data_IF_445794677106
#
_entry.id   IF_445794677106
#
_cell.length_a   1.000
_cell.length_b   1.000
_cell.length_c   1.000
_cell.angle_alpha   90.00
_cell.angle_beta   90.00
_cell.angle_gamma   90.00
#
_symmetry.space_group_name_H-M   'P 1'
#
loop_
_entity.id
_entity.type
_entity.pdbx_description
1 polymer ?
#
# COMPACT_ATOMS: atom_id res chain seq x y z
N UNK A 1 -18.48 16.69 5.26
CA UNK A 1 -17.84 15.72 5.93
C UNK A 1 -16.80 16.57 6.48
N UNK A 2 -16.51 16.59 8.16
CA UNK A 2 -15.81 17.44 8.41
C UNK A 2 -13.99 16.77 8.25
N UNK A 3 -12.96 17.79 7.82
CA UNK A 3 -12.51 17.29 7.63
C UNK A 3 -11.02 16.32 8.70
N UNK A 4 -11.18 16.51 9.56
CA UNK A 4 -10.75 15.30 10.00
C UNK A 4 -10.30 13.97 10.18
N UNK A 5 -9.24 14.03 10.53
CA UNK A 5 -8.94 12.58 10.30
C UNK A 5 -9.59 11.61 11.56
N UNK A 6 -9.87 10.62 10.80
CA UNK A 6 -10.02 9.54 12.00
C UNK A 6 -9.25 9.18 12.67
N UNK A 7 -9.03 8.40 13.99
CA UNK A 7 -8.30 7.92 15.27
C UNK A 7 -7.35 6.81 14.49
N UNK A 8 -8.10 6.04 13.27
CA UNK A 8 -6.92 5.42 12.48
C UNK A 8 -6.28 5.76 11.19
N UNK A 9 -6.35 6.94 11.08
CA UNK A 9 -5.79 7.43 10.20
C UNK A 9 -4.45 8.38 10.59
N UNK A 10 -5.17 8.86 11.79
CA UNK A 10 -3.83 9.82 12.68
C UNK A 10 -2.80 8.86 13.09
N UNK A 11 -3.32 8.23 13.57
CA UNK A 11 -2.30 6.92 14.07
C UNK A 11 -1.27 6.62 12.77
N UNK A 12 -1.73 6.57 12.05
CA UNK A 12 -1.05 6.09 10.59
C UNK A 12 0.13 7.47 10.19
N UNK A 13 -0.43 8.42 10.33
CA UNK A 13 0.33 9.68 9.79
C UNK A 13 1.51 9.97 11.54
N UNK A 14 0.67 9.82 12.33
CA UNK A 14 1.87 9.27 13.67
C UNK A 14 3.02 8.70 13.46
N UNK A 15 2.57 7.56 12.75
CA UNK A 15 3.90 6.53 12.57
C UNK A 15 4.62 6.57 11.41
N UNK A 16 4.17 7.04 10.29
CA UNK A 16 4.46 7.94 9.51
C UNK A 16 5.86 8.56 9.55
N UNK A 17 5.99 9.72 10.74
CA UNK A 17 6.94 10.30 11.05
C UNK A 17 8.25 9.31 11.70
N UNK A 18 8.21 7.85 11.96
CA UNK A 18 8.97 7.09 12.97
C UNK A 18 9.46 6.48 11.56
N UNK A 19 8.45 5.37 10.74
CA UNK A 19 8.81 4.98 9.54
C UNK A 19 8.95 5.36 8.12
N UNK A 20 9.25 5.07 7.53
CA UNK A 20 8.86 5.69 5.80
C UNK A 20 7.43 4.43 5.39
N UNK A 21 6.79 5.69 5.29
CA UNK A 21 5.63 4.73 4.31
C UNK A 21 4.37 5.73 3.65
N UNK A 22 4.87 6.34 2.93
CA UNK A 22 5.10 6.79 1.01
C UNK A 22 4.25 5.82 0.53
N UNK A 23 3.32 5.91 -0.47
CA UNK A 23 2.86 5.02 -1.42
C UNK A 23 3.69 6.03 -2.59
N UNK A 24 4.23 4.89 -3.54
CA UNK A 24 4.54 5.40 -4.46
C UNK A 24 3.80 4.52 -5.98
N UNK A 25 3.11 5.52 -7.09
CA UNK A 25 2.35 4.93 -7.83
C UNK A 25 3.01 5.55 -9.53
N UNK A 26 3.58 4.84 -9.80
CA UNK A 26 4.29 4.55 -11.30
C UNK A 26 3.21 4.49 -12.28
N UNK A 27 4.03 5.33 -13.59
CA UNK A 27 2.72 5.02 -14.51
C UNK A 27 3.51 5.66 -15.59
N UNK A 28 3.75 4.58 -16.64
CA UNK A 28 4.99 4.72 -17.47
C UNK A 28 3.55 4.74 -18.98
N UNK A 29 3.55 5.84 -20.12
CA UNK A 29 3.27 6.22 -20.90
C UNK A 29 3.97 6.64 -22.14
N UNK A 30 3.60 5.68 -23.41
CA UNK A 30 4.01 5.83 -24.42
C UNK A 30 4.27 7.37 -25.68
N UNK A 31 5.50 6.90 -26.09
CA UNK A 31 6.56 7.88 -25.99
C UNK A 31 6.98 9.00 -25.24
N UNK A 32 7.85 10.02 -25.36
CA UNK A 32 8.07 11.33 -25.21
C UNK A 32 6.71 12.59 -24.77
N UNK A 33 6.65 13.29 -24.41
CA UNK A 33 6.21 14.36 -23.86
C UNK A 33 6.78 15.57 -24.85
N UNK A 34 5.96 16.36 -25.89
CA UNK A 34 6.24 17.38 -26.49
C UNK A 34 6.89 18.71 -25.77
N UNK A 35 5.95 19.10 -24.78
CA UNK A 35 6.62 19.94 -23.46
C UNK A 35 6.22 19.77 -22.32
N UNK A 36 7.39 19.31 -21.58
CA UNK A 36 7.57 18.70 -20.18
C UNK A 36 6.82 20.09 -19.30
N UNK A 37 7.15 21.05 -19.48
CA UNK A 37 6.02 22.51 -18.52
C UNK A 37 5.17 22.58 -19.35
N UNK A 38 4.12 22.68 -20.27
CA UNK A 38 3.12 22.49 -20.66
C UNK A 38 2.27 21.12 -19.77
N UNK A 39 3.19 20.44 -19.94
CA UNK A 39 2.27 18.62 -18.95
C UNK A 39 2.04 19.45 -17.73
N UNK A 40 3.59 19.74 -16.68
CA UNK A 40 3.88 19.85 -15.35
C UNK A 40 2.65 20.95 -14.80
N UNK A 41 2.40 22.37 -15.95
CA UNK A 41 1.34 22.89 -15.67
C UNK A 41 -0.35 22.35 -15.54
N UNK A 42 0.04 21.60 -16.48
CA UNK A 42 -1.95 20.92 -16.86
C UNK A 42 -1.98 19.64 -15.53
N UNK A 43 -0.59 18.93 -15.04
CA UNK A 43 -1.12 18.52 -13.75
C UNK A 43 -1.44 18.67 -12.86
N UNK A 44 -0.28 20.45 -12.33
CA UNK A 44 -1.04 21.31 -11.20
C UNK A 44 -2.43 21.79 -11.59
N UNK A 45 -2.48 21.96 -12.80
CA UNK A 45 -4.22 22.75 -12.85
C UNK A 45 -5.30 21.52 -12.38
N UNK A 46 -5.21 20.00 -12.89
CA UNK A 46 -5.64 19.03 -12.33
C UNK A 46 -5.50 18.68 -10.96
N UNK A 47 -4.51 18.82 -10.50
CA UNK A 47 -4.39 18.72 -8.93
C UNK A 47 -5.13 19.62 -8.25
N UNK A 48 -5.48 21.18 -8.67
CA UNK A 48 -6.18 21.94 -8.11
C UNK A 48 -7.65 21.89 -7.85
N UNK A 49 -8.09 21.04 -8.99
CA UNK A 49 -9.77 20.59 -8.81
C UNK A 49 -9.69 18.85 -8.48
N UNK A 50 -8.90 18.16 -8.59
CA UNK A 50 -9.48 17.13 -7.75
C UNK A 50 -9.28 16.86 -6.25
N UNK A 51 -10.57 16.47 -5.70
CA UNK A 51 -10.74 16.30 -4.30
C UNK A 51 -9.46 15.26 -3.49
N UNK A 52 -8.95 15.81 -2.45
CA UNK A 52 -7.89 15.59 -1.81
C UNK A 52 -6.44 15.96 -2.28
N UNK A 53 -6.80 16.50 -3.36
CA UNK A 53 -5.03 17.06 -3.63
C UNK A 53 -5.00 18.58 -3.24
N UNK A 54 -5.72 19.01 -3.22
CA UNK A 54 -5.67 20.53 -2.94
C UNK A 54 -5.71 20.51 -1.32
N UNK A 55 -5.44 19.58 -0.47
CA UNK A 55 -5.33 19.89 0.85
C UNK A 55 -4.02 19.39 1.38
N UNK A 56 -3.63 19.92 2.81
CA UNK A 56 -2.60 19.64 3.77
C UNK A 56 -3.39 19.12 5.12
N UNK A 57 -2.67 18.54 5.85
CA UNK A 57 -3.05 18.49 7.65
C UNK A 57 -2.82 19.62 8.01
N UNK A 58 -3.33 19.92 9.35
CA UNK A 58 -3.14 20.91 10.19
C UNK A 58 -3.05 20.12 11.52
N UNK A 59 -2.19 20.15 12.13
CA UNK A 59 -2.38 19.69 13.80
C UNK A 59 -3.08 20.51 14.65
N UNK A 60 -3.56 19.87 15.74
CA UNK A 60 -4.30 20.83 16.76
C UNK A 60 -2.99 21.32 17.68
N UNK A 61 -3.28 22.40 18.79
CA UNK A 61 -2.18 23.11 19.53
C UNK A 61 -1.75 21.74 20.88
N UNK A 62 -1.76 21.29 21.51
CA UNK A 62 -1.28 19.68 22.21
C UNK A 62 -1.92 18.72 22.09
N UNK A 63 -2.15 18.42 20.98
CA UNK A 63 -3.15 17.57 20.22
C UNK A 63 -4.45 17.49 20.94
N UNK A 64 -5.01 18.48 21.05
CA UNK A 64 -6.23 18.84 21.48
C UNK A 64 -7.31 17.99 20.83
N UNK A 65 -7.40 17.90 19.26
CA UNK A 65 -8.28 16.85 18.47
C UNK A 65 -7.21 16.49 17.77
N UNK A 66 -7.80 15.74 17.08
CA UNK A 66 -7.10 14.92 15.80
C UNK A 66 -6.60 16.02 14.63
N UNK A 67 -5.60 15.62 13.81
CA UNK A 67 -5.47 16.46 12.75
C UNK A 67 -6.34 16.71 11.87
N UNK A 68 -6.42 17.83 11.02
CA UNK A 68 -7.42 17.87 10.16
C UNK A 68 -6.76 18.73 9.21
N UNK A 69 -7.47 17.46 7.58
CA UNK A 69 -7.48 17.99 6.39
C UNK A 69 -7.84 19.90 6.10
N UNK A 70 -6.97 21.10 5.58
CA UNK A 70 -7.71 22.18 5.55
C UNK A 70 -6.86 22.51 4.09
N UNK A 71 -7.77 23.30 2.95
CA UNK A 71 -7.22 23.64 1.85
C UNK A 71 -5.91 24.03 1.94
N UNK A 72 -5.15 23.98 0.44
CA UNK A 72 -3.47 24.29 0.22
C UNK A 72 -3.88 24.67 -0.85
N UNK A 73 -2.73 25.83 -1.60
CA UNK A 73 -2.51 25.89 -3.10
C UNK A 73 -1.77 24.98 -3.55
N UNK A 74 -1.75 24.77 -4.73
CA UNK A 74 -1.17 24.11 -5.15
C UNK A 74 -0.96 24.31 -6.78
N UNK A 75 1.00 24.04 -6.15
CA UNK A 75 2.17 25.24 -6.78
C UNK A 75 2.88 23.70 -7.95
N UNK A 76 3.58 24.68 -8.78
CA UNK A 76 4.58 24.28 -10.00
C UNK A 76 5.45 22.83 -9.19
N UNK A 77 6.18 23.25 -7.84
CA UNK A 77 6.87 22.48 -6.98
C UNK A 77 6.57 21.01 -6.90
N UNK A 78 5.29 21.29 -7.12
CA UNK A 78 4.60 19.76 -6.53
C UNK A 78 5.09 18.48 -8.01
N UNK A 79 5.71 19.17 -8.93
CA UNK A 79 5.85 18.18 -10.03
C UNK A 79 7.72 18.64 -10.25
N UNK A 80 8.28 17.74 -10.22
CA UNK A 80 9.76 17.41 -10.07
C UNK A 80 10.05 16.49 -11.56
N UNK A 81 10.53 17.52 -12.18
CA UNK A 81 11.36 17.46 -13.48
C UNK A 81 11.99 16.64 -13.89
N UNK A 82 12.45 15.39 -14.15
CA UNK A 82 14.05 14.84 -14.04
C UNK A 82 14.30 14.74 -15.25
N UNK A 83 15.60 14.33 -15.30
CA UNK A 83 16.29 14.09 -16.82
C UNK A 83 16.38 12.60 -16.91
N UNK A 84 16.03 12.48 -18.17
CA UNK A 84 15.38 10.94 -18.77
C UNK A 84 17.15 9.88 -19.10
N UNK A 85 16.78 8.77 -18.28
CA UNK A 85 17.84 7.82 -18.15
C UNK A 85 17.17 6.32 -18.74
N UNK A 86 17.80 5.50 -18.30
CA UNK A 86 17.26 4.09 -18.67
C UNK A 86 16.09 3.30 -17.75
N UNK A 87 15.21 2.85 -17.57
CA UNK A 87 14.16 2.09 -16.71
C UNK A 87 14.84 1.99 -15.78
N UNK A 88 15.66 0.97 -15.64
CA UNK A 88 16.60 0.67 -14.36
C UNK A 88 17.39 2.07 -13.05
N UNK A 89 17.53 2.98 -14.08
CA UNK A 89 17.94 4.37 -13.59
C UNK A 89 16.94 4.77 -13.00
N UNK A 90 16.03 4.70 -13.42
CA UNK A 90 14.98 5.43 -13.10
C UNK A 90 14.14 5.06 -12.12
N UNK A 91 14.21 3.51 -12.00
CA UNK A 91 13.54 2.80 -10.86
C UNK A 91 14.74 3.07 -9.64
N UNK A 92 15.75 3.16 -9.85
CA UNK A 92 16.79 3.53 -8.65
C UNK A 92 16.68 4.64 -8.38
N UNK A 93 16.10 5.75 -9.14
CA UNK A 93 16.14 7.39 -8.30
C UNK A 93 14.56 7.41 -7.80
N UNK A 94 14.06 6.60 -8.18
CA UNK A 94 12.39 6.11 -7.50
C UNK A 94 13.06 5.39 -6.12
N UNK A 95 13.84 4.31 -6.03
CA UNK A 95 14.20 3.91 -4.57
C UNK A 95 14.99 5.17 -3.60
N UNK A 96 15.88 5.85 -4.21
CA UNK A 96 16.28 6.89 -3.46
C UNK A 96 15.45 7.64 -2.87
N UNK A 97 14.11 8.20 -3.47
CA UNK A 97 12.96 8.78 -2.88
C UNK A 97 12.22 8.16 -1.92
N UNK A 98 12.89 6.74 -1.48
CA UNK A 98 12.34 6.20 -0.47
C UNK A 98 12.22 7.24 1.26
N UNK A 99 13.56 7.47 1.16
CA UNK A 99 14.27 8.29 2.13
C UNK A 99 13.61 9.56 2.39
N UNK A 100 13.61 10.11 1.40
CA UNK A 100 12.72 11.08 1.11
C UNK A 100 11.40 11.22 0.98
N UNK A 101 10.66 11.06 2.09
CA UNK A 101 9.43 11.32 2.66
C UNK A 101 8.78 12.37 2.74
N UNK A 102 7.38 12.44 1.93
CA UNK A 102 6.46 14.02 2.01
C UNK A 102 6.19 14.05 3.29
N UNK A 103 5.71 15.56 4.10
CA UNK A 103 5.32 15.95 4.78
C UNK A 103 4.17 16.50 4.88
N UNK A 104 2.57 15.79 5.08
CA UNK A 104 1.98 15.83 4.87
C UNK A 104 0.90 17.32 5.68
N UNK A 105 1.71 17.96 6.15
CA UNK A 105 1.31 19.30 6.70
C UNK A 105 1.81 20.50 6.07
N UNK A 106 2.82 20.46 5.03
CA UNK A 106 3.40 21.02 3.63
C UNK A 106 2.86 20.26 2.33
N UNK A 107 3.10 19.00 2.15
CA UNK A 107 3.01 18.72 0.42
C UNK A 107 2.63 17.22 0.89
N UNK A 108 1.76 16.49 1.17
CA UNK A 108 1.32 15.88 1.06
C UNK A 108 0.78 14.44 -0.18
N UNK A 109 1.49 15.25 -1.54
CA UNK A 109 1.91 14.44 -2.35
C UNK A 109 2.97 15.13 -3.34
N UNK A 110 3.42 14.95 -3.75
CA UNK A 110 4.02 15.40 -4.99
C UNK A 110 4.60 14.38 -6.49
N UNK A 111 5.07 14.77 -7.51
CA UNK A 111 5.20 13.97 -8.41
C UNK A 111 6.68 14.13 -9.08
N UNK A 112 7.22 12.70 -9.60
CA UNK A 112 8.49 12.95 -10.43
C UNK A 112 8.56 12.67 -11.82
N UNK A 113 8.32 13.42 -12.90
CA UNK A 113 8.18 13.28 -13.92
C UNK A 113 9.65 13.06 -14.90
N UNK A 114 9.77 11.83 -15.57
CA UNK A 114 10.44 11.55 -16.42
C UNK A 114 10.24 11.30 -17.73
N UNK A 115 10.57 13.09 -18.42
CA UNK A 115 10.11 12.68 -19.99
C UNK A 115 10.30 12.07 -21.24
N UNK A 116 11.83 10.96 -20.76
CA UNK A 116 12.47 10.39 -21.98
C UNK A 116 12.88 9.36 -20.99
N UNK A 117 12.41 8.15 -21.07
CA UNK A 117 12.86 6.81 -20.35
C UNK A 117 13.10 5.66 -21.81
N UNK A 118 14.36 5.02 -21.59
CA UNK A 118 14.84 4.44 -22.45
C UNK A 118 14.64 2.70 -21.96
N UNK A 119 14.18 1.60 -22.70
CA UNK A 119 14.16 0.24 -22.18
C UNK A 119 12.89 0.31 -22.08
N UNK A 120 11.79 1.34 -21.59
CA UNK A 120 10.39 0.73 -20.92
C UNK A 120 9.81 -0.46 -21.20
N UNK A 121 9.56 -1.40 -20.35
CA UNK A 121 8.93 -2.61 -20.87
C UNK A 121 7.70 -2.00 -21.46
N UNK A 122 7.64 -2.96 -22.97
CA UNK A 122 6.32 -3.01 -23.74
C UNK A 122 6.45 -1.64 -25.11
N UNK A 123 7.15 -0.72 -24.80
CA UNK A 123 7.90 -0.11 -26.06
C UNK A 123 8.99 -0.07 -26.61
N UNK A 124 8.66 0.66 -27.56
CA UNK A 124 9.75 0.30 -28.51
C UNK A 124 10.98 1.74 -28.60
N UNK A 125 10.63 2.56 -28.21
CA UNK A 125 11.07 3.68 -28.31
C UNK A 125 10.85 4.19 -26.95
N UNK A 126 12.10 5.84 -26.54
CA UNK A 126 11.62 6.07 -25.53
C UNK A 126 10.19 6.55 -24.71
N UNK A 127 9.83 6.03 -23.36
CA UNK A 127 8.77 6.58 -23.23
C UNK A 127 8.79 7.47 -22.13
N UNK A 128 7.83 8.11 -21.49
CA UNK A 128 7.67 9.08 -20.20
C UNK A 128 6.89 8.15 -19.00
N UNK A 129 7.81 8.48 -17.55
CA UNK A 129 7.48 8.09 -16.79
C UNK A 129 6.88 9.19 -15.58
N UNK A 130 5.65 9.04 -14.98
CA UNK A 130 5.53 9.99 -14.04
C UNK A 130 5.45 9.16 -12.77
N UNK A 131 5.72 9.67 -11.48
CA UNK A 131 5.90 8.50 -10.13
C UNK A 131 5.23 9.13 -9.49
N UNK A 132 3.78 9.17 -9.35
CA UNK A 132 3.12 10.03 -7.47
C UNK A 132 3.18 9.61 -6.89
N UNK A 133 3.96 10.41 -5.76
CA UNK A 133 4.22 9.69 -4.17
C UNK A 133 3.37 10.88 -3.46
N UNK A 134 2.57 9.67 -2.43
CA UNK A 134 1.53 10.34 -1.50
C UNK A 134 1.87 9.92 -0.50
N UNK A 135 1.83 10.70 0.45
CA UNK A 135 1.82 10.11 2.20
C UNK A 135 0.08 9.11 2.23
N UNK A 136 0.86 8.01 3.10
CA UNK A 136 -0.21 7.04 3.31
C UNK A 136 -1.27 7.15 4.02
N UNK A 137 -1.30 8.53 4.74
CA UNK A 137 -2.69 9.57 4.88
C UNK A 137 -3.86 9.76 4.18
N UNK A 138 -3.11 10.26 3.08
CA UNK A 138 -4.15 10.32 1.88
C UNK A 138 -5.30 9.31 1.81
N UNK A 139 -4.65 7.76 1.94
CA UNK A 139 -5.77 6.56 1.98
C UNK A 139 -5.04 5.45 1.50
N UNK A 140 -5.95 4.21 1.54
CA UNK A 140 -5.22 3.14 0.71
C UNK A 140 -5.21 2.87 -0.33
N UNK A 141 -4.49 1.67 -1.16
CA UNK A 141 -4.29 2.03 -2.49
C UNK A 141 -5.14 1.72 -3.21
N UNK A 142 -6.40 1.71 -3.11
CA UNK A 142 -8.02 2.23 -3.87
C UNK A 142 -8.05 3.30 -4.29
N UNK A 143 -8.00 3.82 -3.26
CA UNK A 143 -8.30 5.67 -2.78
C UNK A 143 -7.23 6.56 -3.43
N UNK A 144 -5.88 5.91 -3.41
CA UNK A 144 -5.06 6.81 -4.29
C UNK A 144 -4.68 6.29 -5.65
N UNK A 145 -4.93 5.24 -6.07
CA UNK A 145 -5.17 4.77 -7.30
C UNK A 145 -6.44 5.52 -7.92
N UNK A 146 -7.50 6.01 -7.01
CA UNK A 146 -8.84 6.82 -7.65
C UNK A 146 -8.01 8.42 -7.77
N UNK A 147 -7.49 8.65 -6.80
CA UNK A 147 -6.79 9.76 -7.14
C UNK A 147 -6.17 9.94 -8.41
N UNK A 148 -4.77 9.13 -8.61
CA UNK A 148 -4.23 9.07 -9.59
C UNK A 148 -4.90 8.91 -11.01
N UNK A 149 -5.81 8.27 -11.22
CA UNK A 149 -6.96 8.21 -12.27
C UNK A 149 -7.33 9.55 -12.63
N UNK A 150 -8.44 10.03 -11.55
CA UNK A 150 -8.89 11.58 -11.49
C UNK A 150 -7.68 12.71 -11.94
N UNK A 151 -6.63 12.67 -12.13
CA UNK A 151 -5.45 13.53 -12.51
C UNK A 151 -4.97 13.18 -13.60
N UNK A 152 -5.37 11.82 -14.22
CA UNK A 152 -4.72 11.36 -15.10
C UNK A 152 -5.89 11.47 -16.82
N UNK A 153 -7.38 11.55 -15.91
CA UNK A 153 -8.50 11.78 -16.20
C UNK A 153 -8.54 12.88 -17.58
N UNK A 154 -9.24 12.99 -18.55
CA UNK A 154 -9.11 14.66 -19.19
C UNK A 154 -9.97 15.22 -18.67
N UNK A 155 -11.38 14.54 -17.93
CA UNK A 155 -12.07 15.27 -17.23
C UNK A 155 -12.13 14.84 -15.67
N UNK A 156 -11.25 15.76 -15.03
CA UNK A 156 -11.05 15.71 -13.58
C UNK A 156 -12.91 15.92 -13.23
N UNK A 157 -13.28 15.09 -12.25
CA UNK A 157 -14.22 15.51 -11.08
C UNK A 157 -13.75 16.50 -10.30
N UNK A 158 -15.05 17.26 -10.15
CA UNK A 158 -14.75 19.01 -8.92
C UNK A 158 -14.49 18.18 -8.03
N UNK A 159 -13.82 19.40 -6.90
CA UNK A 159 -13.46 18.75 -5.48
C UNK A 159 -14.67 19.46 -5.03
N UNK A 160 -15.11 18.01 -3.92
CA UNK A 160 -16.06 18.66 -2.49
C UNK A 160 -15.54 19.48 -1.89
N UNK A 161 -16.04 20.62 -1.41
CA UNK A 161 -15.48 21.95 -0.52
C UNK A 161 -15.67 21.18 0.87
N UNK A 162 -14.27 20.89 1.39
CA UNK A 162 -13.64 20.55 2.79
C UNK A 162 -14.09 21.92 3.47
N UNK A 163 -15.55 21.21 4.60
CA UNK A 163 -15.37 22.05 5.30
C UNK A 163 -14.27 22.02 6.85
N UNK A 164 -13.55 23.59 6.93
CA UNK A 164 -12.57 23.76 7.84
C UNK A 164 -13.04 23.96 8.97
N UNK A 165 -12.94 23.65 10.48
CA UNK A 165 -13.19 24.35 11.86
C UNK A 165 -12.31 25.08 11.95
N UNK A 166 -12.59 26.61 12.09
CA UNK A 166 -11.02 27.94 12.87
C UNK A 166 -10.73 26.72 13.86
N UNK A 167 -9.17 27.07 14.13
CA UNK A 167 -8.73 26.61 14.90
C UNK A 167 -8.94 26.69 16.80
N UNK A 168 -9.31 27.72 16.76
CA UNK A 168 -9.90 28.08 18.11
C UNK A 168 -11.40 27.09 18.37
N UNK A 169 -12.33 26.86 17.37
CA UNK A 169 -13.36 26.09 17.48
C UNK A 169 -13.25 24.80 17.45
N UNK A 170 -11.76 24.01 16.91
CA UNK A 170 -11.01 22.90 16.67
C UNK A 170 -10.80 22.35 18.42
N UNK A 171 -10.01 23.34 18.82
CA UNK A 171 -9.92 22.91 20.62
C UNK A 171 -10.88 22.96 21.17
N UNK A 172 -11.95 23.71 21.17
CA UNK A 172 -12.91 23.97 22.06
C UNK A 172 -13.28 22.61 22.23
N UNK A 173 -13.72 22.13 20.31
CA UNK A 173 -14.48 20.39 20.59
C UNK A 173 -13.78 20.11 21.17
N UNK A 174 -12.41 19.69 20.90
CA UNK A 174 -11.88 19.01 21.69
C UNK A 174 -11.90 18.62 23.31
N UNK A 175 -11.59 19.51 23.67
CA UNK A 175 -11.91 20.14 25.33
C UNK A 175 -13.20 19.55 25.58
N UNK A 176 -14.31 20.26 25.08
CA UNK A 176 -15.58 19.57 25.24
C UNK A 176 -15.86 17.95 24.82
N UNK A 177 -15.82 17.84 23.86
CA UNK A 177 -16.05 16.34 23.57
C UNK A 177 -15.10 15.28 24.52
N UNK A 178 -13.76 15.70 25.10
CA UNK A 178 -12.83 14.77 26.07
C UNK A 178 -13.17 14.25 27.16
N UNK A 179 -14.56 14.61 27.84
CA UNK A 179 -15.31 13.69 28.65
C UNK A 179 -16.14 12.86 28.53
N UNK A 180 -16.77 12.92 27.18
CA UNK A 180 -17.73 12.15 26.29
C UNK A 180 -16.62 10.75 25.54
N UNK A 181 -16.17 11.44 25.44
CA UNK A 181 -14.76 10.42 24.60
C UNK A 181 -14.31 9.42 25.46
N UNK A 182 -13.98 10.11 26.73
CA UNK A 182 -13.28 8.95 27.94
C UNK A 182 -14.40 8.25 28.53
N UNK A 183 -16.10 8.59 28.43
CA UNK A 183 -16.74 7.12 29.07
C UNK A 183 -17.10 6.85 27.66
N UNK A 184 -17.32 7.09 26.61
CA UNK A 184 -17.39 6.38 25.07
C UNK A 184 -16.26 5.33 25.25
N UNK A 185 -15.25 5.69 25.65
CA UNK A 185 -14.21 4.74 25.11
C UNK A 185 -14.27 3.44 26.41
N UNK A 186 -14.47 3.84 27.20
CA UNK A 186 -14.99 2.46 28.59
C UNK A 186 -15.96 1.93 28.02
N UNK A 187 -17.20 2.22 27.33
CA UNK A 187 -18.49 1.34 26.89
C UNK A 187 -17.71 0.71 25.74
N UNK A 188 -17.30 1.17 24.59
CA UNK A 188 -16.55 0.48 23.51
C UNK A 188 -15.53 -0.47 23.83
N UNK A 189 -14.41 -0.17 24.46
CA UNK A 189 -13.36 -1.13 25.37
C UNK A 189 -14.33 -2.21 25.62
N UNK A 190 -15.26 -2.09 26.58
CA UNK A 190 -16.26 -3.38 26.93
C UNK A 190 -17.10 -4.12 25.66
N UNK A 191 -17.56 -3.38 24.72
CA UNK A 191 -17.48 -4.08 23.51
C UNK A 191 -17.07 -4.43 22.80
N UNK A 192 -15.70 -4.38 22.67
CA UNK A 192 -14.46 -4.89 21.84
C UNK A 192 -14.17 -6.53 22.80
N UNK A 193 -14.12 -6.16 23.87
CA UNK A 193 -13.99 -7.31 24.49
C UNK A 193 -14.89 -8.51 24.50
N UNK A 194 -15.85 -8.36 24.43
CA UNK A 194 -17.47 -9.06 24.15
C UNK A 194 -17.01 -9.45 22.69
N UNK A 195 -17.04 -8.88 21.80
CA UNK A 195 -16.68 -8.93 20.63
C UNK A 195 -15.31 -10.21 20.70
N UNK A 196 -14.70 -9.86 20.85
CA UNK A 196 -13.19 -10.66 20.66
C UNK A 196 -13.77 -11.84 21.72
N UNK A 197 -13.93 -12.03 22.80
CA UNK A 197 -14.68 -13.33 23.44
C UNK A 197 -15.30 -14.33 22.25
N UNK A 198 -16.59 -13.42 21.77
CA UNK A 198 -17.59 -13.95 20.63
C UNK A 198 -16.38 -14.77 19.64
N UNK A 199 -15.32 -13.79 18.46
CA UNK A 199 -14.52 -14.24 18.29
C UNK A 199 -14.16 -15.47 18.35
N UNK A 200 -13.52 -15.71 19.49
CA UNK A 200 -12.74 -16.69 20.11
C UNK A 200 -13.06 -17.73 20.66
N UNK A 201 -14.66 -17.67 20.82
CA UNK A 201 -15.50 -18.94 21.02
C UNK A 201 -16.06 -19.47 19.54
N UNK A 202 -16.41 -18.94 18.66
CA UNK A 202 -16.72 -19.15 17.16
C UNK A 202 -15.88 -19.46 16.60
N UNK A 203 -14.44 -18.98 16.82
CA UNK A 203 -13.07 -19.57 16.48
C UNK A 203 -12.92 -20.97 16.73
N UNK A 204 -13.23 -21.16 17.98
CA UNK A 204 -13.10 -22.48 19.11
C UNK A 204 -14.31 -23.62 18.41
N UNK A 205 -15.52 -23.16 18.15
CA UNK A 205 -16.75 -23.98 17.24
C UNK A 205 -16.24 -24.47 15.97
N UNK A 206 -15.58 -24.11 15.27
CA UNK A 206 -15.22 -24.24 13.75
C UNK A 206 -15.91 -23.26 13.06
N UNK A 207 -16.93 -22.25 13.45
CA UNK A 207 -17.53 -21.29 12.80
C UNK A 207 -16.73 -20.54 11.90
N UNK A 208 -15.60 -19.88 11.99
CA UNK A 208 -14.80 -19.26 11.83
C UNK A 208 -13.22 -19.91 11.49
N UNK A 209 -12.45 -19.70 10.61
CA UNK A 209 -11.05 -20.19 10.89
C UNK A 209 -10.13 -19.68 11.65
N UNK A 210 -8.96 -20.29 12.00
CA UNK A 210 -7.87 -20.31 13.40
C UNK A 210 -7.84 -18.88 12.92
N UNK A 211 -7.15 -17.53 13.98
CA UNK A 211 -6.24 -16.82 13.80
C UNK A 211 -4.98 -17.58 12.62
N UNK A 212 -4.11 -16.90 12.02
CA UNK A 212 -2.76 -17.20 11.57
C UNK A 212 -2.11 -17.77 12.75
N UNK A 213 -1.00 -18.85 12.35
CA UNK A 213 -0.14 -18.88 13.35
C UNK A 213 0.86 -17.48 13.41
N UNK A 214 1.51 -17.35 14.32
CA UNK A 214 2.84 -16.52 14.31
C UNK A 214 4.32 -17.61 13.87
N UNK A 215 4.61 -16.84 12.76
CA UNK A 215 6.10 -17.37 11.98
C UNK A 215 7.14 -17.20 12.46
N UNK A 216 8.24 -18.21 12.49
CA UNK A 216 9.61 -18.39 12.89
C UNK A 216 10.38 -17.07 11.85
N UNK A 217 11.04 -15.79 12.22
CA UNK A 217 11.38 -14.86 11.29
C UNK A 217 12.80 -15.72 10.38
N UNK A 218 13.12 -15.25 9.10
CA UNK A 218 13.89 -15.95 8.02
C UNK A 218 14.77 -15.22 7.82
N UNK A 219 16.03 -15.31 7.02
CA UNK A 219 16.89 -14.56 6.65
C UNK A 219 16.35 -12.68 5.80
N UNK A 220 15.17 -12.75 5.22
CA UNK A 220 14.25 -11.76 4.93
C UNK A 220 13.58 -10.76 5.58
N UNK A 221 13.89 -11.70 7.23
CA UNK A 221 12.95 -10.94 8.42
C UNK A 221 13.58 -9.97 8.98
N UNK A 222 14.33 -8.65 8.39
CA UNK A 222 15.17 -8.14 9.01
C UNK A 222 14.50 -6.70 8.71
N UNK A 223 15.41 -5.73 9.19
CA UNK A 223 15.30 -4.42 8.83
C UNK A 223 16.38 -3.87 7.44
N UNK A 224 15.94 -3.31 6.66
CA UNK A 224 16.59 -2.78 5.15
C UNK A 224 17.48 -1.90 5.80
N UNK A 225 18.81 -2.22 5.87
CA UNK A 225 19.95 -1.21 5.99
C UNK A 225 20.36 -0.50 5.08
N UNK A 226 20.84 -1.15 4.07
CA UNK A 226 21.99 -1.06 2.81
C UNK A 226 20.28 -0.22 1.80
N UNK A 227 21.44 -0.04 0.15
CA UNK A 227 20.42 1.07 -0.71
C UNK A 227 19.34 0.39 -0.95
N UNK A 228 18.32 0.63 -1.10
CA UNK A 228 17.09 0.10 -1.48
C UNK A 228 17.01 0.15 -3.09
N UNK A 229 16.76 -1.30 -3.43
CA UNK A 229 16.40 -1.59 -4.95
C UNK A 229 15.50 -1.99 -4.99
N UNK A 230 14.76 -1.87 -6.51
CA UNK A 230 13.64 -1.67 -7.17
C UNK A 230 13.95 -1.95 -8.21
N UNK A 231 12.97 -3.61 -8.52
CA UNK A 231 12.98 -4.28 -9.74
C UNK A 231 11.35 -4.53 -10.07
N UNK A 232 11.28 -4.71 -11.43
CA UNK A 232 10.08 -4.96 -12.27
C UNK A 232 9.55 -5.97 -13.23
N UNK A 233 8.86 -6.66 -13.25
CA UNK A 233 8.83 -7.72 -14.25
C UNK A 233 7.66 -7.31 -14.36
N UNK A 234 7.07 -7.46 -15.81
CA UNK A 234 5.93 -6.58 -16.44
C UNK A 234 5.51 -8.31 -17.53
N UNK A 235 4.23 -8.50 -17.41
CA UNK A 235 3.60 -9.40 -18.36
C UNK A 235 2.32 -9.09 -18.25
N UNK A 236 1.59 -9.93 -19.26
CA UNK A 236 -0.06 -9.91 -20.39
C UNK A 236 -0.58 -10.51 -18.79
N UNK A 237 -1.58 -9.83 -18.26
CA UNK A 237 -2.40 -10.39 -17.31
C UNK A 237 -3.02 -12.00 -17.23
N UNK A 238 -3.02 -11.90 -18.79
CA UNK A 238 -3.35 -13.92 -19.10
C UNK A 238 -2.52 -14.81 -19.00
N UNK A 239 -1.32 -14.21 -18.70
CA UNK A 239 -0.36 -14.88 -18.00
C UNK A 239 -0.23 -15.60 -16.65
N UNK A 240 -0.87 -14.63 -15.63
CA UNK A 240 -1.27 -14.74 -14.38
C UNK A 240 -2.75 -14.55 -14.17
N UNK A 241 -4.08 -15.42 -15.17
CA UNK A 241 -4.71 -15.24 -14.73
C UNK A 241 -5.69 -16.47 -15.65
N UNK A 242 -6.57 -16.91 -15.38
CA UNK A 242 -7.44 -18.07 -15.37
C UNK A 242 -8.23 -17.96 -14.99
N UNK A 243 -9.90 -19.32 -15.72
CA UNK A 243 -11.38 -18.85 -15.52
C UNK A 243 -11.50 -19.01 -13.96
N UNK A 244 -10.75 -20.08 -13.34
CA UNK A 244 -10.48 -20.29 -11.64
C UNK A 244 -9.21 -19.78 -10.58
N UNK A 245 -8.60 -19.24 -11.41
CA UNK A 245 -7.37 -18.72 -10.24
C UNK A 245 -7.33 -17.32 -10.79
N UNK A 246 -7.20 -16.27 -9.89
CA UNK A 246 -7.09 -15.12 -10.00
C UNK A 246 -5.55 -14.09 -10.24
N UNK A 247 -5.38 -13.54 -10.73
CA UNK A 247 -4.28 -12.57 -10.28
C UNK A 247 -3.15 -12.44 -9.75
N UNK A 248 -4.21 -12.18 -8.44
CA UNK A 248 -3.60 -12.20 -7.12
C UNK A 248 -3.13 -13.57 -6.54
N UNK A 249 -4.17 -14.43 -6.32
CA UNK A 249 -3.46 -16.05 -6.05
C UNK A 249 -2.32 -16.44 -7.35
N UNK A 250 -2.61 -16.30 -8.48
CA UNK A 250 -1.13 -16.71 -9.26
C UNK A 250 0.28 -16.00 -9.05
N UNK A 251 0.00 -14.43 -8.86
CA UNK A 251 0.72 -13.78 -8.60
C UNK A 251 1.57 -14.43 -6.77
N UNK A 252 0.51 -14.52 -5.82
CA UNK A 252 1.15 -15.76 -4.79
C UNK A 252 2.14 -16.60 -5.01
N UNK A 253 1.62 -17.69 -6.01
CA UNK A 253 1.92 -19.02 -6.23
C UNK A 253 3.70 -18.59 -6.83
N UNK A 254 3.32 -17.70 -8.10
CA UNK A 254 5.21 -16.44 -7.91
C UNK A 254 5.66 -16.76 -7.02
N UNK A 255 5.36 -15.36 -6.18
CA UNK A 255 6.55 -15.42 -5.10
C UNK A 255 6.61 -16.66 -4.35
N UNK A 256 5.54 -17.13 -3.92
CA UNK A 256 6.02 -18.64 -2.97
C UNK A 256 7.25 -19.05 -4.03
N UNK A 257 6.91 -19.86 -5.07
CA UNK A 257 7.91 -20.49 -5.62
C UNK A 257 9.50 -19.14 -6.11
N UNK A 258 9.30 -18.17 -6.46
CA UNK A 258 10.54 -17.36 -6.18
C UNK A 258 11.41 -17.23 -4.99
N UNK A 259 10.32 -17.00 -3.63
CA UNK A 259 11.34 -16.89 -2.40
C UNK A 259 11.67 -18.12 -2.25
N UNK A 260 11.07 -19.23 -2.63
CA UNK A 260 11.25 -20.90 -1.88
C UNK A 260 12.86 -21.04 -3.06
N UNK A 261 13.00 -20.81 -4.53
CA UNK A 261 14.03 -21.18 -4.77
C UNK A 261 15.41 -20.21 -4.49
N UNK A 262 14.63 -18.66 -4.22
CA UNK A 262 15.72 -17.93 -3.95
C UNK A 262 16.41 -18.30 -2.33
N UNK A 263 15.99 -18.40 -1.47
CA UNK A 263 16.22 -19.13 -0.08
C UNK A 263 17.38 -20.12 -0.14
N UNK A 264 16.68 -21.27 -1.31
CA UNK A 264 17.13 -22.62 -1.68
C UNK A 264 19.09 -22.49 -2.20
N UNK A 265 18.63 -21.11 -2.98
CA UNK A 265 19.86 -20.56 -3.59
C UNK A 265 21.02 -19.87 -2.88
N UNK A 266 20.49 -19.65 -1.44
CA UNK A 266 21.31 -18.96 -0.36
C UNK A 266 22.38 -20.19 0.75
N UNK A 267 21.49 -21.59 0.50
CA UNK A 267 22.23 -22.76 1.33
C UNK A 267 21.12 -22.61 2.47
N UNK A 268 19.76 -21.57 2.44
CA UNK A 268 19.18 -21.29 3.59
C UNK A 268 17.78 -22.91 3.40
N UNK A 269 17.39 -22.59 4.61
CA UNK A 269 16.10 -23.72 4.93
C UNK A 269 15.07 -22.73 4.69
N UNK A 270 13.80 -23.32 3.77
CA UNK A 270 12.95 -22.68 2.88
C UNK A 270 11.95 -23.37 4.24
N UNK A 271 10.94 -22.25 4.84
CA UNK A 271 10.14 -22.59 5.74
C UNK A 271 9.07 -23.15 4.98
N UNK A 272 8.50 -24.35 5.90
CA UNK A 272 7.18 -24.87 5.50
C UNK A 272 5.85 -24.44 5.71
N UNK A 273 5.96 -23.40 6.77
CA UNK A 273 5.21 -22.17 6.72
C UNK A 273 5.54 -20.96 5.89
N UNK A 274 6.26 -20.72 5.03
CA UNK A 274 6.27 -19.52 4.48
C UNK A 274 4.73 -18.51 3.94
N UNK A 275 5.17 -17.39 4.42
CA UNK A 275 3.48 -16.96 4.32
C UNK A 275 4.09 -15.55 3.93
N UNK A 276 3.15 -14.74 3.46
CA UNK A 276 2.96 -13.55 2.96
C UNK A 276 1.46 -12.50 3.56
N UNK A 277 2.20 -11.43 4.31
CA UNK A 277 1.24 -10.24 4.25
C UNK A 277 0.59 -10.05 3.10
N UNK A 278 -0.49 -10.12 2.92
CA UNK A 278 -1.91 -9.97 2.04
C UNK A 278 -2.26 -8.51 2.30
N UNK A 279 -2.22 -7.25 1.72
CA UNK A 279 -3.12 -6.13 2.00
C UNK A 279 -4.64 -6.29 1.02
N UNK A 280 -5.70 -7.02 2.21
CA UNK A 280 -6.82 -7.10 2.29
C UNK A 280 -7.95 -5.70 1.90
N UNK A 281 -8.42 -4.72 0.55
CA UNK A 281 -9.40 -4.01 1.13
C UNK A 281 -10.43 -4.48 1.62
N UNK A 282 -11.02 -3.21 2.78
CA UNK A 282 -12.10 -3.68 3.51
C UNK A 282 -13.59 -2.95 2.52
N UNK A 283 -14.13 -3.99 2.08
CA UNK A 283 -15.15 -3.39 1.09
C UNK A 283 -16.07 -2.16 1.98
N UNK A 284 -16.89 -1.14 1.65
CA UNK A 284 -17.48 -0.47 2.27
C UNK A 284 -18.48 -0.45 2.75
N UNK A 285 -19.48 -1.85 2.71
CA UNK A 285 -19.85 -2.69 3.20
C UNK A 285 -19.81 -3.24 4.78
N UNK A 286 -18.29 -3.34 5.17
CA UNK A 286 -17.49 -4.31 6.39
C UNK A 286 -16.90 -2.87 6.79
N UNK A 287 -17.17 -1.77 6.23
CA UNK A 287 -16.11 -0.26 7.05
C UNK A 287 -17.14 0.00 8.70
N UNK A 288 -16.27 -0.60 9.30
CA UNK A 288 -16.86 0.06 10.86
C UNK A 288 -16.21 1.74 10.82
N UNK A 289 -15.55 2.07 10.65
CA UNK A 289 -15.14 3.51 10.81
C UNK A 289 -15.16 4.17 8.69
N UNK A 290 -15.04 5.73 9.33
CA UNK A 290 -14.71 6.58 8.02
C UNK A 290 -13.39 6.71 7.71
N UNK A 291 -12.18 6.01 7.97
CA UNK A 291 -11.03 5.89 7.87
C UNK A 291 -10.48 5.95 6.12
N UNK A 292 -9.79 6.68 5.78
CA UNK A 292 -9.29 6.74 4.63
C UNK A 292 -8.69 5.48 4.10
N UNK A 293 -7.42 4.88 4.79
CA UNK A 293 -7.14 3.37 5.14
C UNK A 293 -7.88 2.36 5.72
N UNK A 294 -8.61 2.08 4.58
CA UNK A 294 -9.81 0.73 4.74
C UNK A 294 -8.85 -0.53 4.33
N UNK A 295 -7.94 -0.98 5.25
CA UNK A 295 -7.55 -2.44 4.46
C UNK A 295 -6.92 -2.94 5.60
N UNK A 296 -6.64 -4.54 5.71
CA UNK A 296 -6.54 -5.09 6.78
C UNK A 296 -4.90 -6.19 6.17
N UNK A 297 -4.17 -6.08 6.90
CA UNK A 297 -3.06 -6.93 6.78
C UNK A 297 -3.43 -8.40 7.57
N UNK A 298 -3.49 -9.66 6.05
CA UNK A 298 -4.03 -10.76 6.39
C UNK A 298 -2.68 -11.83 6.19
N UNK A 299 -1.99 -12.21 7.01
CA UNK A 299 -1.21 -13.30 7.03
C UNK A 299 -1.69 -14.54 6.00
N UNK A 300 -1.01 -15.12 4.79
CA UNK A 300 -1.88 -16.01 4.44
C UNK A 300 0.07 -16.61 3.85
N UNK A 301 -0.83 -18.13 4.29
CA UNK A 301 0.43 -19.21 3.86
C UNK A 301 0.23 -19.55 2.04
N UNK A 302 1.56 -19.64 2.09
CA UNK A 302 2.48 -19.69 0.66
C UNK A 302 2.35 -21.12 0.03
N UNK A 303 2.48 -22.12 1.02
CA UNK A 303 2.20 -22.88 0.66
C UNK A 303 3.98 -24.33 -0.18
N UNK A 304 5.02 -23.59 -0.07
CA UNK A 304 5.74 -23.92 -0.85
C UNK A 304 6.32 -26.05 -0.89
N UNK A 305 5.88 -26.22 0.31
CA UNK A 305 6.04 -27.78 0.17
C UNK A 305 5.13 -28.54 -1.05
N UNK A 306 3.92 -27.94 -1.55
CA UNK A 306 3.12 -28.57 -2.29
C UNK A 306 3.73 -28.05 -3.61
N UNK A 307 4.36 -29.29 -4.08
CA UNK A 307 4.99 -29.15 -5.24
C UNK A 307 4.29 -28.91 -6.87
N UNK A 308 2.88 -29.10 -7.23
CA UNK A 308 2.58 -29.25 -8.22
C UNK A 308 1.64 -27.89 -7.88
N UNK A 309 1.65 -26.86 -8.62
CA UNK A 309 1.33 -25.21 -8.70
C UNK A 309 -0.08 -25.17 -8.86
N UNK A 310 -0.66 -26.01 -9.45
CA UNK A 310 -2.32 -25.95 -9.74
C UNK A 310 -2.90 -26.27 -8.00
N UNK A 311 -2.47 -27.23 -7.39
CA UNK A 311 -2.27 -27.72 -5.94
C UNK A 311 -2.20 -26.59 -4.77
N UNK A 312 -1.24 -25.56 -5.60
CA UNK A 312 -0.47 -25.21 -4.83
C UNK A 312 -1.62 -23.71 -4.66
N UNK A 313 -1.78 -23.36 -6.05
CA UNK A 313 -2.86 -22.06 -6.10
C UNK A 313 -4.36 -22.30 -5.52
N UNK A 314 -4.71 -23.94 -5.53
CA UNK A 314 -6.11 -24.15 -4.50
C UNK A 314 -5.99 -23.96 -2.99
N UNK A 315 -4.79 -24.14 -2.51
CA UNK A 315 -4.09 -24.39 -1.21
C UNK A 315 -4.12 -22.66 -0.44
N UNK A 316 -3.18 -22.06 -1.56
CA UNK A 316 -2.91 -20.64 -1.03
C UNK A 316 -4.51 -19.24 -1.59
N UNK A 317 -5.29 -19.79 -2.63
CA UNK A 317 -6.86 -19.53 -2.66
C UNK A 317 -7.80 -19.54 -1.19
N UNK A 318 -7.47 -21.15 -0.74
CA UNK A 318 -8.40 -21.42 0.42
C UNK A 318 -7.57 -20.56 1.66
N UNK A 319 -6.64 -20.47 1.55
CA UNK A 319 -6.24 -19.54 2.76
C UNK A 319 -6.31 -18.05 2.90
N UNK A 320 -6.40 -17.54 1.62
CA UNK A 320 -6.91 -16.36 1.07
C UNK A 320 -8.75 -16.03 1.70
N UNK A 321 -9.16 -17.17 0.99
CA UNK A 321 -10.88 -16.96 1.59
C UNK A 321 -11.31 -17.48 3.02
N UNK A 322 -9.80 -17.84 4.11
CA UNK A 322 -10.35 -18.31 5.22
C UNK A 322 -9.90 -16.84 5.79
N UNK A 323 -8.99 -15.77 5.32
CA UNK A 323 -8.77 -14.54 6.28
C UNK A 323 -10.12 -14.13 5.46
N UNK A 324 -10.48 -13.92 4.50
CA UNK A 324 -11.84 -13.19 3.68
C UNK A 324 -12.74 -13.21 4.89
N UNK A 325 -13.17 -14.18 5.17
CA UNK A 325 -13.94 -15.26 6.20
C UNK A 325 -14.02 -14.89 7.60
N UNK A 326 -13.01 -14.59 8.45
CA UNK A 326 -12.37 -13.39 9.08
C UNK A 326 -12.98 -11.80 9.22
N UNK A 327 -12.74 -11.82 8.06
CA UNK A 327 -12.78 -10.03 8.21
C UNK A 327 -14.54 -9.74 8.23
N UNK A 328 -15.03 -10.81 7.42
CA UNK A 328 -16.60 -10.58 7.01
C UNK A 328 -17.08 -11.04 8.72
N UNK A 329 -16.85 -11.53 9.61
CA UNK A 329 -17.10 -11.68 10.99
C UNK A 329 -17.67 -10.60 11.64
N UNK A 330 -18.91 -10.38 12.18
CA UNK A 330 -19.48 -9.48 12.81
C UNK A 330 -18.92 -8.78 14.09
N UNK A 331 -17.69 -9.39 14.43
CA UNK A 331 -16.90 -8.84 15.94
C UNK A 331 -15.64 -8.25 15.22
N UNK A 332 -15.17 -7.99 13.44
CA UNK A 332 -14.29 -7.16 12.90
C UNK A 332 -14.38 -5.48 12.80
N UNK A 333 -13.52 -5.43 13.54
CA UNK A 333 -13.71 -3.86 12.83
C UNK A 333 -14.38 -3.03 14.92
N UNK A 334 -14.83 -4.04 15.77
CA UNK A 334 -15.16 -3.69 16.61
C UNK A 334 -14.38 -3.02 17.74
N UNK A 335 -13.24 -3.50 17.64
CA UNK A 335 -11.42 -2.76 18.22
C UNK A 335 -11.36 -1.58 17.36
N UNK A 336 -11.74 -1.47 16.42
CA UNK A 336 -11.13 -0.01 15.84
C UNK A 336 -11.87 1.17 16.08
N UNK A 337 -13.43 0.83 16.06
CA UNK A 337 -14.64 1.66 16.40
C UNK A 337 -14.36 2.10 17.93
N UNK A 338 -13.77 1.37 19.00
CA UNK A 338 -13.27 1.66 20.42
C UNK A 338 -12.08 2.49 19.96
N UNK A 339 -10.65 2.30 19.24
CA UNK A 339 -10.07 3.23 19.08
C UNK A 339 -10.81 4.84 18.42
N UNK A 340 -11.06 4.94 17.65
CA UNK A 340 -11.98 5.80 17.20
C UNK A 340 -12.71 6.94 18.23
N UNK A 341 -13.07 6.02 19.31
CA UNK A 341 -13.24 6.99 20.33
C UNK A 341 -11.89 7.63 21.70
N UNK A 342 -10.41 7.06 21.88
CA UNK A 342 -9.65 7.40 22.07
C UNK A 342 -9.21 8.92 21.92
N UNK A 343 -9.07 9.75 22.60
CA UNK A 343 -8.60 11.01 22.80
C UNK A 343 -7.11 11.04 22.15
N UNK A 344 -6.83 11.95 21.32
CA UNK A 344 -5.78 12.20 20.88
C UNK A 344 -4.68 12.02 21.20
N UNK A 345 -4.76 12.96 22.28
CA UNK A 345 -3.24 13.01 23.36
C UNK A 345 -3.27 11.75 23.71
N UNK A 346 -3.64 10.73 23.97
CA UNK A 346 -3.21 9.04 24.40
C UNK A 346 -3.02 8.40 23.53
N UNK A 347 -3.52 8.70 22.19
CA UNK A 347 -2.86 7.88 20.89
C UNK A 347 -1.76 8.09 20.38
N UNK A 348 -1.73 9.84 20.57
CA UNK A 348 -0.61 10.23 20.11
C UNK A 348 0.43 9.94 21.18
N UNK A 349 0.57 9.87 22.13
CA UNK A 349 1.77 9.55 23.23
C UNK A 349 1.89 7.96 23.06
N UNK A 350 1.03 7.47 22.90
CA UNK A 350 1.34 5.65 22.40
C UNK A 350 2.40 5.58 21.55
N UNK A 351 1.51 6.13 20.21
CA UNK A 351 2.64 6.33 18.93
C UNK A 351 3.97 6.68 18.90
N UNK A 352 4.45 7.56 20.29
CA UNK A 352 5.41 8.44 20.45
C UNK A 352 6.07 7.25 21.34
N UNK A 353 5.21 6.96 22.20
CA UNK A 353 6.25 5.72 23.24
C UNK A 353 6.39 4.48 22.66
N UNK A 354 5.84 3.97 21.42
CA UNK A 354 6.32 3.24 20.62
C UNK A 354 7.85 2.70 20.71
N UNK A 355 8.40 1.38 21.30
CA UNK A 355 9.85 0.76 20.88
C UNK A 355 10.03 0.21 19.22
N UNK A 356 9.61 0.82 18.50
CA UNK A 356 10.39 0.45 16.80
C UNK A 356 11.53 -0.58 16.78
N UNK A 357 12.15 -0.53 17.48
CA UNK A 357 13.83 -0.90 17.65
C UNK A 357 13.73 -2.76 17.85
N UNK A 358 12.83 -2.82 18.55
CA UNK A 358 12.56 -4.10 19.11
C UNK A 358 12.21 -5.15 17.81
N UNK A 359 13.20 -6.21 17.38
CA UNK A 359 12.77 -7.33 16.50
C UNK A 359 12.16 -8.26 17.50
N UNK A 360 10.87 -8.03 16.85
CA UNK A 360 10.09 -9.34 17.26
C UNK A 360 10.61 -11.24 16.51
N UNK A 361 9.88 -11.76 17.83
CA UNK A 361 10.57 -13.49 17.99
C UNK A 361 9.95 -14.09 16.98
N UNK A 362 8.83 -13.74 16.00
CA UNK A 362 7.82 -13.75 15.52
C UNK A 362 7.39 -13.18 14.34
N UNK A 363 7.07 -13.48 12.95
CA UNK A 363 6.33 -12.38 11.98
C UNK A 363 5.03 -12.66 11.45
N UNK A 364 4.25 -12.15 10.95
CA UNK A 364 3.27 -12.68 10.38
C UNK A 364 3.20 -13.11 8.68
N UNK A 365 4.14 -12.70 8.63
CA UNK A 365 4.52 -13.02 7.10
C UNK A 365 6.69 -12.42 6.87
N UNK A 366 6.73 -13.44 5.66
CA UNK A 366 7.86 -13.32 5.44
C UNK A 366 8.08 -12.11 4.38
N UNK A 367 7.28 -11.91 3.34
CA UNK A 367 6.99 -10.41 2.75
C UNK A 367 5.72 -9.94 3.05
N UNK A 368 5.24 -8.74 2.16
CA UNK A 368 4.53 -8.21 2.15
C UNK A 368 3.84 -8.38 0.65
N UNK A 369 2.32 -8.92 0.73
CA UNK A 369 2.19 -8.49 -1.12
C UNK A 369 0.79 -7.71 -1.14
N UNK A 370 0.79 -6.31 -1.84
CA UNK A 370 0.05 -5.50 -2.21
C UNK A 370 -0.60 -5.70 -3.80
N UNK A 371 -1.84 -5.99 -3.72
CA UNK A 371 -2.24 -6.98 -5.38
C UNK A 371 -3.53 -5.56 -5.31
N UNK A 372 -3.39 -4.60 -6.68
CA UNK A 372 -3.85 -3.33 -7.03
C UNK A 372 -4.47 -3.45 -8.37
N UNK A 373 -5.67 -3.58 -8.61
CA UNK A 373 -6.24 -3.24 -9.97
C UNK A 373 -6.58 -1.73 -10.07
N UNK A 374 -5.77 -1.43 -10.84
CA UNK A 374 -6.18 0.53 -11.29
C UNK A 374 -6.57 0.76 -12.47
N UNK A 375 -7.67 -0.58 -12.93
CA UNK A 375 -8.77 -0.32 -13.65
C UNK A 375 -8.68 -0.57 -15.46
N UNK A 376 -9.35 0.30 -16.40
CA UNK A 376 -9.20 -0.39 -17.30
C UNK A 376 -7.65 0.39 -18.02
N UNK A 377 -7.29 0.51 -19.37
CA UNK A 377 -6.01 0.89 -19.60
C UNK A 377 -6.84 2.34 -20.50
N UNK A 378 -7.08 3.15 -19.79
CA UNK A 378 -7.87 4.53 -20.45
C UNK A 378 -7.42 6.04 -19.81
N UNK A 379 -6.13 5.34 -19.18
CA UNK A 379 -5.31 6.81 -18.59
C UNK A 379 -4.63 7.19 -19.86
N UNK A 380 -4.40 8.81 -20.24
CA UNK A 380 -3.31 9.62 -20.78
C UNK A 380 -2.88 10.66 -19.91
N UNK A 381 -1.45 10.89 -20.31
CA UNK A 381 -0.76 11.71 -20.31
C UNK A 381 -0.40 12.76 -21.47
N UNK A 382 -0.78 13.78 -21.98
CA UNK A 382 -0.65 14.54 -22.82
C UNK A 382 -1.23 13.83 -24.42
N UNK A 383 -2.42 13.46 -24.12
CA UNK A 383 -3.26 12.12 -25.17
C UNK A 383 -2.03 11.62 -25.64
N UNK A 384 -0.96 11.12 -24.93
CA UNK A 384 -0.52 9.88 -25.05
C UNK A 384 -1.07 8.50 -23.90
N UNK A 385 -1.36 7.14 -24.21
CA UNK A 385 -1.80 6.46 -23.20
C UNK A 385 -0.91 5.93 -22.00
N UNK A 386 -1.42 5.55 -21.17
CA UNK A 386 -0.73 4.61 -20.09
C UNK A 386 -0.53 2.73 -20.59
N UNK A 387 0.76 2.76 -20.88
CA UNK A 387 1.03 1.34 -20.85
C UNK A 387 1.29 0.62 -19.99
N UNK A 388 1.40 0.49 -18.85
CA UNK A 388 1.82 -0.17 -17.72
C UNK A 388 2.00 0.73 -16.33
N UNK A 389 2.10 0.13 -14.73
CA UNK A 389 1.85 0.99 -13.77
C UNK A 389 2.28 -0.11 -12.78
N UNK A 390 3.08 0.23 -12.17
CA UNK A 390 3.87 -0.09 -10.67
C UNK A 390 3.31 0.64 -9.67
N UNK A 391 3.51 -0.10 -8.38
CA UNK A 391 3.48 0.69 -7.16
C UNK A 391 4.67 -0.28 -6.06
N UNK A 392 4.95 0.30 -5.04
CA UNK A 392 6.28 -0.36 -4.53
C UNK A 392 5.82 0.06 -2.87
N UNK A 393 5.50 -1.16 -2.13
CA UNK A 393 5.05 -1.42 -0.91
C UNK A 393 6.28 -0.86 -0.09
N UNK A 394 5.83 0.05 1.16
CA UNK A 394 6.94 0.49 2.05
C UNK A 394 7.55 -0.96 2.76
N UNK A 395 8.97 -0.67 3.03
CA UNK A 395 9.67 -1.90 3.92
C UNK A 395 9.33 -1.64 5.00
N UNK A 396 9.55 -2.57 6.48
CA UNK A 396 9.58 -2.57 7.26
C UNK A 396 10.57 -2.85 8.16
N UNK A 397 10.32 -2.53 9.34
CA UNK A 397 12.04 -3.25 10.41
C UNK A 397 11.61 -5.01 10.43
N UNK A 398 10.82 -5.67 10.14
CA UNK A 398 10.29 -6.87 10.28
C UNK A 398 10.61 -7.78 8.87
N UNK A 399 10.46 -7.11 8.01
CA UNK A 399 9.92 -7.62 6.43
C UNK A 399 11.41 -6.57 5.52
N UNK A 400 11.72 -7.40 4.86
CA UNK A 400 13.12 -6.78 4.20
C UNK A 400 12.95 -6.77 2.76
N UNK A 401 11.82 -7.67 2.53
CA UNK A 401 11.07 -7.86 1.33
C UNK A 401 9.49 -7.35 0.88
N UNK A 402 9.70 -6.96 0.41
CA UNK A 402 7.83 -6.88 -0.49
C UNK A 402 7.34 -6.40 -2.25
N UNK A 403 6.14 -6.93 -2.07
CA UNK A 403 5.96 -7.38 -3.56
C UNK A 403 4.55 -6.48 -4.15
N UNK A 404 4.63 -5.86 -5.11
CA UNK A 404 3.42 -4.95 -5.69
C UNK A 404 2.96 -5.99 -6.68
N UNK A 405 1.81 -6.07 -7.17
CA UNK A 405 0.73 -6.40 -8.11
C UNK A 405 0.31 -5.54 -8.51
N UNK A 406 0.86 -4.63 -9.34
CA UNK A 406 -0.60 -3.97 -10.27
C UNK A 406 -0.82 -3.77 -11.65
N UNK A 407 -2.22 -3.84 -11.71
CA UNK A 407 -2.86 -4.26 -12.86
C UNK A 407 -3.19 -2.69 -13.34
N UNK A 408 -3.48 -2.55 -15.10
CA UNK A 408 -4.02 -1.63 -15.71
C UNK A 408 -4.13 -2.55 -16.93
N UNK A 409 -5.66 -2.51 -17.52
CA UNK A 409 -6.08 -3.17 -18.35
C UNK A 409 -5.49 -4.37 -18.44
N UNK A 410 -4.99 -4.87 -19.49
CA UNK A 410 -4.51 -6.41 -19.94
C UNK A 410 -3.00 -6.40 -19.64
N UNK A 411 -2.29 -5.71 -18.50
CA UNK A 411 -1.07 -5.80 -18.34
C UNK A 411 -0.77 -5.77 -16.93
N UNK A 412 0.09 -6.33 -16.25
CA UNK A 412 0.51 -6.56 -14.68
C UNK A 412 2.00 -6.77 -14.66
N UNK A 413 2.26 -5.88 -13.72
CA UNK A 413 3.56 -5.78 -13.33
C UNK A 413 3.76 -6.37 -11.79
N UNK A 414 4.69 -7.14 -11.57
CA UNK A 414 5.16 -7.45 -10.38
C UNK A 414 6.65 -6.81 -10.25
N UNK A 415 6.19 -5.69 -9.20
CA UNK A 415 7.07 -4.96 -8.33
C UNK A 415 7.90 -5.68 -7.01
N UNK A 416 9.45 -5.67 -6.55
CA UNK A 416 9.89 -6.12 -5.61
C UNK A 416 10.16 -4.63 -5.02
N UNK A 417 10.41 -4.69 -3.90
CA UNK A 417 11.24 -3.74 -3.29
C UNK A 417 11.96 -4.65 -2.03
N UNK A 418 13.59 -4.36 -2.43
CA UNK A 418 14.52 -4.60 -1.21
C UNK A 418 15.42 -3.94 -0.84
N UNK A 419 16.61 -4.50 -0.10
CA UNK A 419 17.84 -3.56 -0.37
C UNK A 419 19.27 -4.73 -0.36
N UNK A 420 20.51 -4.04 -0.84
CA UNK A 420 21.30 -4.75 -1.31
C UNK A 420 21.94 -5.51 -0.06
N UNK A 421 21.66 -5.49 0.98
CA UNK A 421 22.12 -5.89 2.42
C UNK A 421 21.14 -6.86 2.84
N UNK A 422 19.73 -7.45 2.17
CA UNK A 422 18.96 -8.35 2.41
C UNK A 422 19.07 -9.55 1.41
N UNK A 423 19.47 -8.67 0.63
CA UNK A 423 18.76 -9.64 -1.00
C UNK A 423 19.46 -9.01 -1.94
N UNK A 424 20.64 -10.02 -2.85
CA UNK A 424 20.35 -9.53 -4.41
C UNK A 424 18.89 -9.46 -5.35
N UNK A 425 18.66 -8.21 -5.48
CA UNK A 425 17.64 -7.97 -6.23
C UNK A 425 17.84 -8.15 -7.28
N UNK A 426 18.47 -8.42 -8.60
CA UNK A 426 18.55 -8.85 -10.00
C UNK A 426 18.57 -10.00 -9.83
N UNK A 427 19.11 -10.95 -8.87
CA UNK A 427 19.09 -12.61 -8.75
C UNK A 427 17.62 -12.96 -8.40
N UNK A 428 17.13 -12.62 -7.55
CA UNK A 428 15.52 -12.30 -6.99
C UNK A 428 14.67 -12.40 -8.65
N UNK A 429 14.68 -10.94 -9.37
CA UNK A 429 14.30 -10.33 -10.20
C UNK A 429 14.19 -11.61 -11.57
N UNK A 430 15.25 -12.13 -11.55
CA UNK A 430 15.54 -13.09 -12.47
C UNK A 430 14.50 -14.97 -11.85
N UNK A 431 14.60 -14.94 -11.20
CA UNK A 431 13.75 -16.08 -9.76
C UNK A 431 12.77 -15.95 -10.15
N UNK A 432 11.99 -14.74 -10.37
CA UNK A 432 10.73 -13.91 -9.94
C UNK A 432 10.13 -13.91 -11.80
N UNK A 433 10.96 -13.77 -12.67
CA UNK A 433 11.00 -14.24 -14.39
C UNK A 433 10.48 -15.72 -14.51
N UNK A 434 11.20 -16.63 -14.31
CA UNK A 434 11.10 -17.61 -13.87
C UNK A 434 10.07 -18.37 -13.67
N UNK A 435 9.87 -17.66 -12.33
CA UNK A 435 8.42 -18.16 -11.84
C UNK A 435 7.44 -18.45 -12.57
N UNK A 436 7.52 -16.49 -12.78
CA UNK A 436 6.06 -16.09 -14.19
C UNK A 436 6.01 -17.39 -15.01
N UNK A 437 6.64 -17.78 -16.34
CA UNK A 437 6.79 -18.93 -16.78
C UNK A 437 6.23 -20.44 -16.53
N UNK A 438 6.97 -20.70 -15.20
CA UNK A 438 6.44 -21.76 -14.89
C UNK A 438 4.88 -21.89 -14.06
N UNK A 439 4.57 -20.65 -13.86
CA UNK A 439 3.37 -20.43 -13.26
C UNK A 439 2.17 -20.19 -14.41
N UNK A 440 2.33 -19.93 -15.60
CA UNK A 440 1.84 -19.30 -16.51
C UNK A 440 1.47 -21.14 -17.62
N UNK A 441 2.77 -21.89 -17.32
CA UNK A 441 2.55 -23.05 -18.17
C UNK A 441 2.10 -24.05 -17.05
N UNK A 442 1.78 -24.07 -16.03
CA UNK A 442 1.07 -24.64 -15.04
C UNK A 442 -0.12 -24.40 -14.98
N UNK A 443 -0.12 -23.30 -15.38
CA UNK A 443 -2.04 -23.03 -14.52
C UNK A 443 -2.61 -23.25 -16.18
N UNK A 444 -1.99 -22.93 -16.91
CA UNK A 444 -2.79 -23.37 -18.77
C UNK A 444 -3.08 -24.69 -18.69
#
# INVERSE_FOLDING_TARGET
>A
MTGRLTATDARMYWLSRRLPSDQFLLYAVDGVLDDPDAVTTALVRRARVVDGLAVRLRETRWTADYPYWVPTDVTRDRVRVHAGRTWQECLDRVAETFEDQVDPRREPWRMHLYPCVDGVPRTTGPATVLVVQMAHVLGDGARVSALARALLSEEPSPAVRTVVLPAPLAIARGAVELPARMIGMVRRAREAVVADRRRTADTAAGVIPGPPLPRAPTVLSRPAGGTIRIRCVVCPASDLRTDTVSVTVAALVVVSDAMSRHLASLGEPVPDDLGAEVMIAIPPQGRTTSAANAFHNAAVDLHPSVQDLRARARAIDDSLRDRRRRLEHPAFGVGDRATETVPAVILRRDVDSADLSVTPTTVAGHTVVSSVNRGPADLALDGRPVILTAGFPALSPTVGITHGVHGIGEVVTLSIVTSDDVMDADAYADCLREAVHRVREALR
#
